data_IF_651941025991
#
_entry.id   IF_651941025991
#
_cell.length_a   1.000
_cell.length_b   1.000
_cell.length_c   1.000
_cell.angle_alpha   90.00
_cell.angle_beta   90.00
_cell.angle_gamma   90.00
#
_symmetry.space_group_name_H-M   'P 1'
#
loop_
_entity.id
_entity.type
_entity.pdbx_description
1 polymer ?
#
# COMPACT_ATOMS: atom_id res chain seq x y z
N UNK A 1 -35.89 67.24 37.89
CA UNK A 1 -35.76 66.13 37.04
C UNK A 1 -34.85 65.77 36.75
N UNK A 2 -34.40 65.02 36.80
CA UNK A 2 -33.14 63.89 36.24
C UNK A 2 -33.74 62.52 35.03
N UNK A 3 -33.67 62.52 34.32
CA UNK A 3 -33.93 62.15 33.17
C UNK A 3 -32.94 60.91 32.98
N UNK A 4 -33.12 59.56 33.41
CA UNK A 4 -32.23 58.49 32.96
C UNK A 4 -32.33 57.79 31.62
N UNK A 5 -31.52 57.31 30.95
CA UNK A 5 -31.48 57.12 29.31
C UNK A 5 -31.19 55.59 29.87
N UNK A 6 -31.46 54.82 29.88
CA UNK A 6 -31.17 53.23 29.93
C UNK A 6 -30.70 52.89 28.72
N UNK A 7 -29.76 52.65 27.95
CA UNK A 7 -29.26 52.32 26.68
C UNK A 7 -29.47 50.62 27.13
N UNK A 8 -30.35 49.87 26.03
CA UNK A 8 -30.35 48.40 25.69
C UNK A 8 -29.09 48.22 24.69
N UNK A 9 -28.01 47.09 24.88
CA UNK A 9 -27.04 47.06 24.55
C UNK A 9 -27.70 44.97 23.54
N UNK A 10 -27.94 45.76 22.35
CA UNK A 10 -28.11 44.06 21.75
C UNK A 10 -26.76 43.36 21.80
N UNK A 11 -26.81 42.08 22.19
CA UNK A 11 -25.73 41.63 21.98
C UNK A 11 -26.38 40.83 20.75
N UNK A 12 -25.59 41.17 19.55
CA UNK A 12 -25.83 39.96 18.31
C UNK A 12 -24.52 39.24 18.03
N UNK A 13 -25.42 37.87 18.40
CA UNK A 13 -24.91 36.69 18.45
C UNK A 13 -24.45 36.06 17.18
N UNK A 14 -23.45 36.01 16.46
CA UNK A 14 -22.58 35.18 15.24
C UNK A 14 -22.69 34.06 15.54
N UNK A 15 -23.79 32.76 15.00
CA UNK A 15 -23.66 31.92 15.26
C UNK A 15 -23.00 31.18 13.87
N UNK A 16 -21.43 31.05 13.95
CA UNK A 16 -20.90 30.51 13.07
C UNK A 16 -21.49 29.11 12.52
N UNK A 17 -22.07 28.64 11.69
CA UNK A 17 -22.51 27.73 10.96
C UNK A 17 -21.12 27.18 10.67
N UNK A 18 -20.56 25.98 10.89
CA UNK A 18 -19.63 25.28 10.40
C UNK A 18 -20.04 24.14 9.61
N UNK A 19 -20.56 24.83 8.12
CA UNK A 19 -20.88 24.20 6.79
C UNK A 19 -19.71 23.30 6.78
N UNK A 20 -19.64 21.74 7.61
CA UNK A 20 -19.08 20.68 6.96
C UNK A 20 -19.20 21.06 5.63
N UNK A 21 -18.68 21.01 4.18
CA UNK A 21 -18.87 21.06 2.88
C UNK A 21 -18.83 19.29 3.26
N UNK A 22 -19.55 18.68 2.99
CA UNK A 22 -19.72 17.43 2.28
C UNK A 22 -19.17 17.07 0.81
N UNK A 23 -17.66 16.61 0.97
CA UNK A 23 -16.92 16.27 -0.71
C UNK A 23 -18.03 15.95 -1.48
N UNK A 24 -17.95 16.07 -2.54
CA UNK A 24 -18.89 15.35 -3.29
C UNK A 24 -18.49 13.38 -3.38
N UNK A 25 -19.34 12.90 -3.74
CA UNK A 25 -19.16 11.23 -3.35
C UNK A 25 -18.00 11.44 -5.09
N UNK A 26 -17.64 11.15 -5.34
CA UNK A 26 -16.42 10.39 -6.94
C UNK A 26 -17.17 8.68 -7.04
N UNK A 27 -17.96 8.89 -6.45
CA UNK A 27 -18.16 6.98 -6.64
C UNK A 27 -17.64 5.93 -6.70
N UNK A 28 -16.30 6.31 -5.89
CA UNK A 28 -15.20 5.20 -5.69
C UNK A 28 -15.41 4.66 -4.28
N UNK A 29 -15.97 3.47 -3.86
CA UNK A 29 -15.40 2.92 -2.73
C UNK A 29 -14.55 2.65 -1.97
N UNK A 30 -13.80 3.78 -1.63
CA UNK A 30 -13.17 3.93 -0.66
C UNK A 30 -12.91 4.82 0.54
N UNK A 31 -12.53 4.88 1.37
CA UNK A 31 -12.66 5.72 2.64
C UNK A 31 -10.99 5.74 3.08
N UNK A 32 -11.09 6.96 3.90
CA UNK A 32 -9.58 7.39 4.56
C UNK A 32 -10.05 7.31 5.86
N UNK A 33 -8.75 6.06 6.47
CA UNK A 33 -8.32 5.99 7.84
C UNK A 33 -7.36 7.01 8.60
N UNK A 34 -7.23 7.27 9.91
CA UNK A 34 -6.63 7.72 10.49
C UNK A 34 -5.49 6.60 10.94
N UNK A 35 -4.33 6.80 10.59
CA UNK A 35 -3.30 5.94 11.10
C UNK A 35 -2.41 6.84 12.44
N UNK A 36 -2.05 8.15 12.40
CA UNK A 36 -1.56 8.94 13.63
C UNK A 36 -1.80 10.33 12.78
N UNK A 37 -1.74 11.39 13.55
CA UNK A 37 -1.99 12.88 13.13
C UNK A 37 -1.62 13.45 11.84
N UNK A 38 -0.68 13.05 11.49
CA UNK A 38 -0.45 13.30 9.81
C UNK A 38 0.10 12.00 9.27
N UNK A 39 -0.28 11.02 9.69
CA UNK A 39 -0.62 9.88 8.56
C UNK A 39 -1.86 8.74 8.55
N UNK A 40 -1.94 9.08 7.71
CA UNK A 40 -3.45 8.49 6.87
C UNK A 40 -3.58 7.28 5.52
N UNK A 41 -3.92 6.39 5.88
CA UNK A 41 -4.54 5.25 4.50
C UNK A 41 -5.94 5.14 4.07
N UNK A 42 -5.52 5.41 2.35
CA UNK A 42 -6.76 5.24 2.06
C UNK A 42 -7.12 3.75 1.57
N UNK A 43 -8.13 2.85 2.00
CA UNK A 43 -8.38 1.76 1.56
C UNK A 43 -9.56 1.71 0.89
N UNK A 44 -10.10 0.54 -0.34
CA UNK A 44 -11.19 0.13 -0.08
C UNK A 44 -11.91 -0.38 0.75
N UNK A 45 -13.51 -0.35 0.67
CA UNK A 45 -14.49 -0.23 1.79
C UNK A 45 -14.48 -1.31 1.45
N UNK A 46 -14.58 -2.32 0.96
CA UNK A 46 -14.57 -3.67 0.40
C UNK A 46 -13.17 -4.15 0.10
N UNK A 47 -12.04 -5.05 0.71
CA UNK A 47 -11.02 -5.65 -0.49
C UNK A 47 -11.53 -6.61 -0.89
N UNK A 48 -12.66 -6.96 -1.92
CA UNK A 48 -12.79 -8.11 -2.94
C UNK A 48 -11.92 -8.02 -4.05
N UNK A 49 -11.38 -9.02 -5.01
CA UNK A 49 -10.82 -9.39 -6.17
C UNK A 49 -11.73 -8.19 -7.02
N UNK A 50 -12.72 -7.97 -7.27
CA UNK A 50 -13.36 -7.29 -8.15
C UNK A 50 -13.13 -5.90 -7.48
N UNK A 51 -13.32 -5.40 -6.58
CA UNK A 51 -12.84 -4.18 -6.08
C UNK A 51 -11.28 -3.51 -6.19
N UNK A 52 -10.45 -3.90 -6.21
CA UNK A 52 -8.94 -4.42 -6.06
C UNK A 52 -9.01 -4.31 -7.55
N UNK A 53 -9.42 -5.23 -8.79
CA UNK A 53 -9.04 -4.67 -10.06
C UNK A 53 -9.46 -4.02 -10.62
N UNK A 54 -10.70 -3.01 -9.87
CA UNK A 54 -11.82 -2.04 -10.41
C UNK A 54 -10.83 -0.84 -9.59
N UNK A 55 -10.32 -0.56 -8.44
CA UNK A 55 -10.06 0.81 -7.68
C UNK A 55 -8.76 0.73 -7.68
N UNK A 56 -8.15 -0.42 -7.27
CA UNK A 56 -6.61 -0.50 -6.74
C UNK A 56 -6.40 -0.68 -5.70
N UNK A 57 -5.27 -0.97 -4.84
CA UNK A 57 -4.65 -1.34 -3.17
C UNK A 57 -4.38 -0.10 -2.88
N UNK A 58 -3.91 -0.12 -1.58
CA UNK A 58 -4.20 0.89 -0.65
C UNK A 58 -2.78 1.93 -0.69
N UNK A 59 -3.43 2.92 -0.06
CA UNK A 59 -2.06 4.28 -0.90
C UNK A 59 -1.99 4.73 1.00
N UNK A 60 -0.66 4.77 1.12
CA UNK A 60 -0.45 5.95 2.69
C UNK A 60 -0.40 7.38 2.62
N UNK A 61 -0.68 7.93 3.05
CA UNK A 61 -0.23 9.50 2.78
C UNK A 61 0.01 9.80 4.06
N UNK A 62 0.86 10.20 3.77
CA UNK A 62 2.32 11.21 4.98
C UNK A 62 1.71 12.88 4.66
N UNK A 63 1.39 13.57 5.44
CA UNK A 63 1.40 15.27 5.31
C UNK A 63 2.56 15.66 6.02
N UNK A 64 3.61 16.53 5.66
CA UNK A 64 4.68 16.80 5.83
C UNK A 64 4.41 18.76 6.21
N UNK A 65 5.35 19.67 6.69
CA UNK A 65 5.24 21.05 6.47
C UNK A 65 5.58 21.48 5.04
N UNK A 66 6.14 20.92 3.84
CA UNK A 66 6.60 21.26 2.75
C UNK A 66 5.23 20.38 1.78
N UNK A 67 4.39 19.66 2.07
CA UNK A 67 3.78 18.48 1.25
C UNK A 67 3.49 17.06 1.79
N UNK A 68 3.05 16.40 0.37
CA UNK A 68 2.14 14.91 0.77
C UNK A 68 3.20 14.25 0.17
N UNK A 69 3.97 13.35 0.98
CA UNK A 69 4.26 11.55 0.17
C UNK A 69 3.03 11.01 0.13
N UNK A 70 2.96 10.25 -0.80
CA UNK A 70 1.95 8.71 -1.28
C UNK A 70 3.06 7.86 -1.58
N UNK A 71 2.46 6.38 -0.45
CA UNK A 71 2.96 5.45 -1.28
C UNK A 71 1.67 4.94 -1.94
N UNK A 72 2.30 4.67 -3.31
CA UNK A 72 1.39 3.96 -4.34
C UNK A 72 0.06 5.26 -4.66
N UNK A 73 -0.72 5.06 -5.97
CA UNK A 73 -1.42 5.43 -6.36
C UNK A 73 -2.38 5.28 -6.80
N UNK A 74 -2.96 3.67 -6.32
CA UNK A 74 -4.07 2.85 -6.85
C UNK A 74 -4.22 2.75 -8.60
N UNK A 75 -5.30 2.69 -9.11
CA UNK A 75 -5.39 2.35 -10.47
C UNK A 75 -5.87 4.10 -11.10
N UNK A 76 -5.79 4.41 -12.14
CA UNK A 76 -5.43 5.41 -13.46
C UNK A 76 -7.10 5.99 -12.58
N UNK A 77 -8.09 5.37 -13.32
CA UNK A 77 -9.54 5.99 -12.95
C UNK A 77 -9.88 6.41 -11.47
N UNK A 78 -8.92 6.14 -10.32
CA UNK A 78 -9.47 6.73 -8.95
C UNK A 78 -8.64 7.67 -8.27
N UNK A 79 -7.50 8.43 -9.56
CA UNK A 79 -7.15 9.70 -9.45
C UNK A 79 -7.86 10.52 -8.57
N UNK A 80 -8.58 11.09 -9.25
CA UNK A 80 -9.80 12.27 -8.59
C UNK A 80 -9.56 12.02 -7.27
N UNK A 81 -10.72 10.43 -7.08
CA UNK A 81 -10.81 10.03 -5.73
C UNK A 81 -9.85 10.07 -4.82
N UNK A 82 -8.53 9.88 -4.94
CA UNK A 82 -7.26 10.34 -3.76
C UNK A 82 -6.90 12.04 -4.02
N UNK A 83 -7.18 12.47 -5.20
CA UNK A 83 -6.50 14.00 -5.11
C UNK A 83 -7.13 14.48 -3.90
N UNK A 84 -9.01 14.09 -4.14
CA UNK A 84 -10.17 14.85 -3.25
C UNK A 84 -10.06 14.48 -1.72
N UNK A 85 -9.64 12.90 -1.35
CA UNK A 85 -9.57 12.74 0.18
C UNK A 85 -7.94 13.22 0.37
N UNK A 86 -6.92 13.44 -0.42
CA UNK A 86 -5.30 14.05 0.17
C UNK A 86 -6.09 15.63 0.36
N UNK A 87 -7.13 16.52 -0.51
CA UNK A 87 -7.15 17.77 -0.35
C UNK A 87 -8.30 18.15 0.70
N UNK A 88 -8.65 17.23 1.37
CA UNK A 88 -9.95 16.89 2.61
C UNK A 88 -8.93 16.99 4.05
N UNK A 89 -7.50 16.36 3.75
CA UNK A 89 -6.36 16.62 4.84
C UNK A 89 -5.51 18.11 4.98
N UNK A 90 -5.35 18.79 3.50
CA UNK A 90 -3.94 20.09 3.34
C UNK A 90 -4.35 20.58 1.90
N UNK A 91 -4.24 21.76 1.82
CA UNK A 91 -4.12 22.47 0.76
C UNK A 91 -2.72 22.02 0.33
N UNK A 92 -1.20 21.34 0.58
CA UNK A 92 -0.17 21.22 0.15
C UNK A 92 -0.14 20.38 -0.70
N UNK A 93 0.58 20.41 -1.48
CA UNK A 93 0.57 19.60 -2.66
C UNK A 93 1.32 18.35 -2.75
N UNK A 94 0.74 17.20 -3.34
CA UNK A 94 1.21 16.23 -3.49
C UNK A 94 2.63 16.34 -4.08
N UNK A 95 4.20 15.84 -3.45
CA UNK A 95 5.14 16.19 -3.87
C UNK A 95 6.02 15.27 -4.30
N UNK A 96 5.40 13.76 -3.94
CA UNK A 96 6.07 12.47 -3.92
C UNK A 96 5.22 11.39 -4.08
N UNK A 97 5.28 10.60 -4.31
CA UNK A 97 4.43 9.03 -5.17
C UNK A 97 6.01 8.34 -4.85
N UNK A 98 6.01 7.47 -4.10
CA UNK A 98 6.52 6.33 -4.27
C UNK A 98 5.86 5.08 -4.25
N UNK A 99 5.96 4.35 -5.60
CA UNK A 99 5.74 3.04 -5.90
C UNK A 99 6.43 2.12 -5.41
N UNK A 100 5.15 1.20 -4.72
CA UNK A 100 5.78 -0.11 -4.09
C UNK A 100 6.25 -1.25 -5.01
N UNK A 101 5.61 -1.30 -5.97
CA UNK A 101 5.78 -2.07 -7.05
C UNK A 101 5.23 -2.31 -8.71
N UNK A 102 5.46 -2.32 -9.35
CA UNK A 102 4.84 -2.60 -10.79
C UNK A 102 3.14 -2.71 -11.89
N UNK A 103 2.81 -3.10 -10.51
CA UNK A 103 1.56 -3.55 -10.99
C UNK A 103 0.34 -2.51 -10.80
N UNK A 104 -0.42 -2.32 -11.98
CA UNK A 104 -1.25 -1.44 -12.11
C UNK A 104 -2.45 -1.10 -11.07
N UNK A 105 -2.72 -1.93 -10.35
CA UNK A 105 -4.05 -1.42 -9.16
C UNK A 105 -3.10 -0.54 -7.97
N UNK A 106 -1.56 -0.78 -8.34
CA UNK A 106 -0.63 0.44 -7.25
C UNK A 106 0.10 0.97 -7.97
N UNK A 107 0.37 1.74 -9.15
CA UNK A 107 1.36 2.29 -10.10
C UNK A 107 0.16 2.90 -11.26
N UNK A 108 -1.03 2.44 -11.52
CA UNK A 108 -1.65 2.82 -12.79
C UNK A 108 -2.17 4.52 -12.12
N UNK A 109 -2.13 5.24 -11.30
CA UNK A 109 -2.50 6.15 -11.13
C UNK A 109 -1.48 7.17 -11.15
N UNK A 110 -0.05 6.88 -11.17
CA UNK A 110 0.93 7.61 -11.14
C UNK A 110 1.35 8.52 -12.32
N UNK A 111 0.60 8.41 -13.59
CA UNK A 111 1.10 9.64 -14.69
C UNK A 111 0.51 10.51 -14.10
N UNK A 112 -1.07 10.71 -13.99
CA UNK A 112 -1.71 11.15 -13.34
C UNK A 112 -1.30 12.39 -12.08
N UNK A 113 -0.85 11.83 -11.58
CA UNK A 113 0.04 12.40 -10.09
C UNK A 113 1.13 13.08 -10.75
N UNK A 114 1.92 12.51 -11.72
CA UNK A 114 3.31 13.25 -12.12
C UNK A 114 2.39 14.10 -13.23
N UNK A 115 1.12 14.46 -13.75
CA UNK A 115 0.77 15.44 -14.51
C UNK A 115 0.39 16.97 -13.30
N UNK A 116 -0.06 16.58 -11.99
CA UNK A 116 -0.25 17.66 -11.16
C UNK A 116 1.17 17.85 -10.61
N UNK A 117 2.35 17.87 -10.51
CA UNK A 117 2.99 18.00 -10.67
C UNK A 117 4.46 17.24 -9.01
N UNK A 118 3.62 15.69 -9.08
CA UNK A 118 4.16 15.22 -8.07
C UNK A 118 5.34 14.41 -9.14
N UNK A 119 6.95 13.87 -8.08
CA UNK A 119 8.34 13.24 -8.49
C UNK A 119 7.48 11.57 -7.78
N UNK A 120 7.83 11.04 -9.47
CA UNK A 120 7.35 9.01 -8.81
C UNK A 120 8.84 8.84 -8.71
N UNK A 121 8.76 8.12 -7.93
CA UNK A 121 9.81 7.13 -7.56
C UNK A 121 9.14 6.03 -7.39
N UNK A 122 10.27 4.46 -7.66
CA UNK A 122 10.45 2.96 -8.14
C UNK A 122 11.57 2.52 -7.87
N UNK A 123 11.71 1.34 -7.27
CA UNK A 123 12.77 0.80 -7.55
C UNK A 123 13.23 0.45 -9.01
N UNK A 124 14.80 0.59 -9.68
CA UNK A 124 15.23 0.02 -10.31
C UNK A 124 14.54 -1.03 -11.00
N UNK A 125 14.47 -2.17 -10.52
CA UNK A 125 14.26 -3.56 -10.57
C UNK A 125 12.82 -3.28 -11.07
N UNK A 126 12.05 -2.45 -10.35
CA UNK A 126 10.15 -2.83 -11.21
C UNK A 126 10.03 -1.51 -12.10
N UNK A 127 10.82 -0.21 -12.13
CA UNK A 127 10.85 0.07 -13.44
C UNK A 127 11.18 -0.55 -14.64
N UNK A 128 12.17 -1.55 -14.51
CA UNK A 128 12.72 -2.77 -15.23
C UNK A 128 11.56 -3.28 -16.22
N UNK A 129 10.48 -4.26 -15.03
CA UNK A 129 9.71 -4.68 -15.18
C UNK A 129 8.27 -4.39 -15.72
N UNK A 130 8.07 -2.94 -15.47
CA UNK A 130 7.19 -1.71 -16.22
C UNK A 130 7.89 -1.48 -17.78
N UNK A 131 8.67 -1.24 -17.54
CA UNK A 131 9.28 -1.19 -19.22
C UNK A 131 9.24 -2.67 -20.09
N UNK A 132 9.07 -3.31 -19.58
CA UNK A 132 9.24 -4.64 -20.44
C UNK A 132 7.94 -4.87 -21.26
N UNK A 133 7.24 -4.01 -19.78
CA UNK A 133 5.25 -4.49 -20.35
C UNK A 133 5.00 -4.23 -21.72
N UNK A 134 4.10 -4.78 -22.36
CA UNK A 134 3.79 -4.59 -23.74
C UNK A 134 3.01 -3.05 -23.70
N UNK A 135 3.43 -2.36 -24.87
CA UNK A 135 2.53 -1.13 -25.32
C UNK A 135 2.75 -0.24 -23.97
N UNK A 136 3.54 -0.78 -23.06
CA UNK A 136 4.01 0.90 -21.67
C UNK A 136 4.00 2.09 -22.85
N UNK A 137 3.46 3.34 -22.37
CA UNK A 137 3.20 4.36 -22.58
C UNK A 137 4.31 5.13 -22.05
N UNK A 138 3.89 4.64 -20.75
CA UNK A 138 4.67 5.68 -19.57
C UNK A 138 5.88 4.58 -18.58
N UNK A 139 7.04 5.06 -18.11
CA UNK A 139 7.61 4.70 -16.70
C UNK A 139 8.34 6.00 -15.83
N UNK A 140 8.05 5.63 -14.62
CA UNK A 140 8.74 6.61 -13.72
C UNK A 140 10.15 7.09 -14.16
N UNK A 141 10.56 8.63 -14.30
CA UNK A 141 11.86 8.89 -14.62
C UNK A 141 12.92 8.92 -13.54
N UNK A 142 12.51 8.72 -12.29
CA UNK A 142 13.14 8.59 -11.11
C UNK A 142 13.50 6.87 -10.54
N UNK A 143 14.12 6.06 -10.37
CA UNK A 143 14.61 4.97 -9.84
C UNK A 143 15.66 5.18 -9.13
N UNK A 144 15.49 4.31 -7.94
CA UNK A 144 16.94 3.98 -7.00
C UNK A 144 17.19 2.39 -6.90
N UNK A 145 18.29 2.08 -6.02
CA UNK A 145 18.85 0.89 -5.93
C UNK A 145 19.04 0.73 -4.61
N UNK A 146 18.68 -0.85 -4.22
CA UNK A 146 18.71 -1.05 -2.77
C UNK A 146 18.06 0.12 -1.54
N UNK A 147 18.78 1.15 -1.09
CA UNK A 147 17.73 1.96 -0.38
C UNK A 147 18.23 3.17 -0.81
N UNK A 148 17.08 4.10 -0.77
CA UNK A 148 16.65 5.77 -0.50
C UNK A 148 16.43 6.02 0.74
N UNK A 149 16.67 7.72 0.91
CA UNK A 149 15.96 8.40 1.50
C UNK A 149 15.49 9.18 1.00
N UNK A 150 13.92 9.95 1.48
CA UNK A 150 13.68 11.08 1.34
C UNK A 150 12.99 11.85 2.45
N UNK A 151 13.83 13.17 2.24
CA UNK A 151 13.69 14.25 3.39
C UNK A 151 12.60 15.38 2.96
N UNK A 152 11.88 15.86 3.96
CA UNK A 152 10.83 16.88 3.43
C UNK A 152 10.23 17.79 4.36
N UNK A 153 9.82 18.46 4.83
CA UNK A 153 9.41 19.09 5.39
C UNK A 153 10.34 18.55 6.98
N UNK A 154 11.23 18.60 7.64
CA UNK A 154 11.88 18.13 8.30
C UNK A 154 11.31 16.38 9.19
N UNK A 155 10.75 15.59 8.07
CA UNK A 155 9.91 14.13 7.71
C UNK A 155 10.93 13.19 7.30
N UNK A 156 11.39 12.31 7.99
CA UNK A 156 11.95 11.45 6.98
C UNK A 156 11.23 10.03 6.58
N UNK A 157 11.38 9.87 5.34
CA UNK A 157 10.94 8.51 4.90
C UNK A 157 12.38 7.58 3.89
N UNK A 158 12.03 6.50 4.38
CA UNK A 158 13.10 5.26 4.05
C UNK A 158 12.84 4.37 3.31
N UNK A 159 13.22 4.27 2.07
CA UNK A 159 12.95 3.23 1.18
C UNK A 159 13.85 1.80 1.19
N UNK A 160 13.26 0.90 1.14
CA UNK A 160 13.88 -0.41 1.27
C UNK A 160 13.43 -1.49 0.03
N UNK A 161 14.21 -1.29 -1.08
CA UNK A 161 14.48 -2.32 -2.10
C UNK A 161 14.37 -3.53 -1.46
N UNK A 162 13.44 -4.42 -2.05
CA UNK A 162 13.68 -6.06 -1.32
C UNK A 162 12.98 -6.58 -2.56
N UNK A 163 13.01 -8.21 -2.43
CA UNK A 163 12.27 -8.97 -3.29
C UNK A 163 11.79 -10.16 -2.58
N UNK A 164 10.12 -10.05 -3.18
CA UNK A 164 9.25 -10.87 -2.78
C UNK A 164 8.11 -11.29 -3.62
N UNK A 165 7.14 -10.57 -3.83
CA UNK A 165 5.72 -10.16 -4.26
C UNK A 165 6.31 -10.23 -6.04
N UNK A 166 7.46 -9.24 -6.17
CA UNK A 166 7.97 -8.59 -7.37
C UNK A 166 10.05 -8.81 -7.15
N UNK A 167 10.42 -8.48 -8.44
CA UNK A 167 12.44 -8.22 -7.72
C UNK A 167 12.36 -7.20 -7.38
N UNK A 168 11.65 -6.29 -6.78
CA UNK A 168 11.92 -4.77 -7.19
C UNK A 168 10.84 -4.19 -5.84
N UNK A 169 10.16 -5.09 -5.11
CA UNK A 169 8.95 -4.45 -3.80
C UNK A 169 10.00 -3.36 -3.15
N UNK A 170 8.96 -2.09 -2.97
CA UNK A 170 9.91 -1.19 -1.87
C UNK A 170 9.06 -1.26 -0.93
N UNK A 171 9.62 -1.29 0.19
CA UNK A 171 9.14 -1.21 1.94
C UNK A 171 9.25 0.75 2.12
N UNK A 172 8.08 1.19 2.56
CA UNK A 172 8.32 2.10 2.78
C UNK A 172 8.28 2.85 4.27
N UNK A 173 9.12 3.19 5.06
CA UNK A 173 9.39 3.52 6.67
C UNK A 173 9.49 4.75 6.61
N UNK A 174 8.54 4.91 7.57
CA UNK A 174 8.30 6.16 8.30
C UNK A 174 8.59 6.58 9.48
N UNK A 175 9.95 6.71 10.19
CA UNK A 175 10.01 6.66 11.30
C UNK A 175 9.75 7.61 12.12
N UNK A 176 9.49 8.66 12.15
CA UNK A 176 8.64 9.75 13.18
C UNK A 176 7.28 8.70 13.29
N UNK A 177 6.30 8.70 12.38
CA UNK A 177 4.88 7.90 12.57
C UNK A 177 4.99 6.87 13.24
N UNK A 178 6.06 5.55 13.52
CA UNK A 178 6.29 4.10 13.18
C UNK A 178 5.40 3.84 12.74
N UNK A 179 5.38 3.97 11.62
CA UNK A 179 4.40 3.10 10.14
C UNK A 179 5.63 2.78 8.93
N UNK A 180 5.15 1.53 8.16
CA UNK A 180 5.94 1.09 6.84
C UNK A 180 4.84 0.27 6.17
N UNK A 181 4.55 1.53 5.01
CA UNK A 181 3.99 0.68 4.01
C UNK A 181 5.02 -0.20 3.24
N UNK A 182 4.04 -2.03 2.68
CA UNK A 182 4.83 -2.69 2.37
C UNK A 182 4.42 -3.27 0.84
N UNK A 183 2.99 -2.45 0.71
CA UNK A 183 2.59 -3.12 -0.51
C UNK A 183 2.05 -4.65 -0.92
N UNK A 184 2.34 -5.20 -2.27
CA UNK A 184 2.05 -6.62 -1.62
C UNK A 184 3.14 -7.10 -1.42
N UNK A 185 4.19 -7.14 -0.68
CA UNK A 185 5.29 -7.90 0.13
C UNK A 185 4.12 -7.98 1.35
N UNK A 186 3.15 -7.59 1.41
CA UNK A 186 1.91 -8.03 2.78
C UNK A 186 0.21 -7.72 2.00
N UNK A 187 -0.15 -8.81 2.16
CA UNK A 187 -1.49 -8.76 2.07
C UNK A 187 -2.29 -9.09 3.29
N UNK A 188 -3.52 -8.61 4.00
CA UNK A 188 -4.39 -9.12 4.92
C UNK A 188 -5.93 -9.10 4.26
N UNK A 189 -6.10 -8.95 2.97
CA UNK A 189 -7.26 -9.14 2.78
C UNK A 189 -8.03 -10.50 2.61
N UNK A 190 -8.86 -11.26 3.00
CA UNK A 190 -9.20 -12.11 2.92
C UNK A 190 -9.29 -12.75 1.64
N UNK A 191 -9.91 -12.18 0.65
CA UNK A 191 -10.49 -12.73 -0.53
C UNK A 191 -8.95 -12.67 -1.33
N UNK A 192 -7.93 -11.80 -1.21
CA UNK A 192 -6.48 -11.69 -1.92
C UNK A 192 -5.04 -12.35 -0.94
N UNK A 193 -5.02 -13.73 -1.02
CA UNK A 193 -4.09 -14.41 -0.08
C UNK A 193 -2.73 -13.25 -0.85
N UNK A 194 -1.61 -13.80 0.13
CA UNK A 194 -0.28 -13.12 -0.73
C UNK A 194 0.27 -14.08 -1.46
N UNK A 195 0.64 -13.27 -2.57
CA UNK A 195 0.90 -14.35 -3.47
C UNK A 195 2.65 -14.17 -3.75
N UNK A 196 3.23 -14.46 -4.76
CA UNK A 196 4.30 -14.25 -5.44
C UNK A 196 4.21 -14.15 -7.02
N UNK A 197 4.85 -13.00 -7.79
CA UNK A 197 4.73 -12.62 -9.22
C UNK A 197 5.82 -13.07 -9.39
N UNK A 198 5.81 -14.71 -10.02
CA UNK A 198 7.30 -14.96 -10.43
C UNK A 198 7.64 -14.29 -11.73
N UNK A 199 6.51 -14.16 -12.61
CA UNK A 199 7.14 -13.30 -14.00
C UNK A 199 7.62 -12.45 -13.81
N UNK A 200 7.36 -11.53 -12.85
CA UNK A 200 8.39 -10.02 -12.34
C UNK A 200 9.08 -10.41 -11.44
N UNK A 201 9.48 -11.68 -11.58
CA UNK A 201 10.91 -12.04 -10.96
C UNK A 201 10.87 -11.95 -9.50
N UNK A 202 9.38 -11.63 -8.76
CA UNK A 202 9.54 -12.55 -7.47
C UNK A 202 9.94 -13.67 -6.91
N UNK A 203 10.09 -14.11 -5.59
CA UNK A 203 11.00 -15.21 -4.94
C UNK A 203 9.80 -15.40 -3.31
N UNK A 204 9.55 -16.96 -3.50
CA UNK A 204 9.10 -17.22 -1.64
C UNK A 204 10.17 -17.29 -1.31
N UNK A 205 11.25 -17.69 -1.90
CA UNK A 205 12.54 -17.74 -1.07
C UNK A 205 12.88 -16.82 -0.23
N UNK A 206 12.76 -15.56 -1.58
CA UNK A 206 13.20 -14.33 -0.86
C UNK A 206 12.38 -13.21 -0.12
N UNK A 207 11.16 -14.02 -0.09
CA UNK A 207 10.28 -13.49 0.53
C UNK A 207 10.32 -13.20 2.10
N UNK A 208 10.30 -14.07 2.44
CA UNK A 208 10.92 -14.27 4.00
C UNK A 208 11.80 -13.37 4.78
N UNK A 209 12.82 -13.81 3.93
CA UNK A 209 14.05 -13.18 4.08
C UNK A 209 13.66 -11.36 4.00
N UNK A 210 12.89 -11.17 3.19
CA UNK A 210 12.69 -9.56 2.69
C UNK A 210 11.58 -9.29 3.91
N UNK A 211 11.01 -10.14 4.78
CA UNK A 211 9.65 -9.87 5.70
C UNK A 211 10.66 -9.76 6.86
N UNK A 212 11.28 -10.46 7.11
CA UNK A 212 12.85 -10.61 8.07
C UNK A 212 13.61 -9.34 8.08
N UNK A 213 14.06 -8.75 7.26
CA UNK A 213 14.39 -7.45 7.20
C UNK A 213 13.59 -6.52 7.58
N UNK A 214 12.66 -6.46 6.96
CA UNK A 214 11.36 -4.99 7.77
C UNK A 214 10.91 -5.25 8.95
N UNK A 215 10.85 -6.29 9.59
CA UNK A 215 10.79 -6.49 10.77
C UNK A 215 12.09 -6.27 11.95
N UNK A 216 13.00 -5.82 11.67
CA UNK A 216 13.55 -5.67 12.08
C UNK A 216 14.00 -3.40 12.44
N UNK A 217 12.66 -2.84 11.41
CA UNK A 217 12.31 -1.76 11.65
C UNK A 217 11.80 -1.79 12.79
N UNK A 218 11.75 -0.29 13.90
CA UNK A 218 11.25 0.23 15.01
C UNK A 218 9.73 0.63 14.46
N UNK A 219 8.73 -0.32 13.74
CA UNK A 219 7.40 0.01 13.67
C UNK A 219 6.14 -0.39 14.72
N UNK A 220 5.21 -0.08 14.68
CA UNK A 220 3.83 -0.48 15.18
C UNK A 220 2.95 -1.04 14.00
N UNK A 221 2.88 0.01 12.87
CA UNK A 221 1.98 -0.86 12.12
C UNK A 221 2.45 -0.69 11.13
N UNK A 222 1.81 -1.72 10.10
CA UNK A 222 1.86 -1.82 8.84
C UNK A 222 1.02 -1.45 7.55
N UNK A 223 0.62 -0.91 6.41
CA UNK A 223 0.01 -1.05 5.85
C UNK A 223 0.38 -1.83 4.42
N UNK A 224 -0.84 -3.05 4.38
CA UNK A 224 -0.47 -4.13 2.99
C UNK A 224 -0.76 -3.48 1.85
N UNK A 225 -0.38 -4.02 0.54
CA UNK A 225 -0.89 -3.38 -0.27
C UNK A 225 -2.70 -3.99 -0.57
N UNK A 226 -3.21 -3.98 0.37
CA UNK A 226 -4.41 -5.03 0.33
C UNK A 226 -5.06 -5.53 1.02
N UNK A 227 -6.30 -5.28 1.59
CA UNK A 227 -6.77 -5.48 3.30
C UNK A 227 -6.46 -3.88 4.48
N UNK A 228 -6.62 -4.11 5.59
CA UNK A 228 -6.67 -3.51 6.34
C UNK A 228 -5.34 -3.65 7.30
N UNK A 229 -4.89 -2.54 8.07
CA UNK A 229 -3.73 -1.99 8.10
C UNK A 229 -3.59 -3.05 9.53
N UNK A 230 -2.38 -3.46 10.25
CA UNK A 230 -1.82 -4.39 10.93
C UNK A 230 -0.59 -3.99 11.78
N UNK A 231 -0.82 -4.74 13.10
CA UNK A 231 0.33 -4.32 14.22
C UNK A 231 1.26 -5.43 13.71
N UNK A 232 2.44 -4.95 14.03
CA UNK A 232 3.92 -5.43 13.63
C UNK A 232 3.63 -7.22 14.23
N UNK A 233 3.27 -7.75 15.43
CA UNK A 233 2.75 -9.00 16.01
C UNK A 233 2.04 -9.81 14.72
N UNK A 234 1.06 -8.88 14.18
CA UNK A 234 0.57 -9.98 13.30
C UNK A 234 1.47 -10.05 11.66
N UNK A 235 2.33 -9.27 11.57
CA UNK A 235 3.31 -9.67 10.40
C UNK A 235 3.64 -10.33 10.69
N UNK A 236 4.47 -10.62 11.58
CA UNK A 236 5.49 -11.58 12.44
C UNK A 236 4.01 -13.15 12.22
N UNK A 237 2.80 -13.10 12.43
CA UNK A 237 2.01 -14.23 12.32
C UNK A 237 1.54 -14.32 11.06
N UNK A 238 1.90 -13.47 10.03
CA UNK A 238 1.66 -14.47 8.67
C UNK A 238 3.23 -14.61 8.21
N UNK A 239 3.70 -13.68 8.53
CA UNK A 239 5.30 -14.29 8.17
C UNK A 239 5.46 -15.90 8.36
N UNK A 240 5.10 -16.33 9.85
CA UNK A 240 5.50 -17.26 10.01
C UNK A 240 4.35 -18.46 9.52
N UNK A 241 3.09 -18.13 9.33
CA UNK A 241 2.14 -19.12 8.41
C UNK A 241 2.86 -19.07 7.00
N UNK A 242 3.39 -18.13 6.50
CA UNK A 242 3.90 -18.05 5.06
C UNK A 242 5.46 -18.98 5.07
N UNK A 243 6.57 -19.13 6.05
CA UNK A 243 7.11 -20.21 6.22
C UNK A 243 6.33 -21.53 6.11
N UNK A 244 5.71 -22.05 7.10
CA UNK A 244 5.24 -23.20 7.29
C UNK A 244 4.19 -23.56 5.60
N UNK A 245 3.44 -22.93 5.40
CA UNK A 245 3.53 -23.15 3.91
C UNK A 245 4.11 -23.35 2.95
N UNK A 246 5.72 -22.61 3.10
CA UNK A 246 6.86 -22.92 2.15
C UNK A 246 7.44 -24.13 2.34
N UNK A 247 7.55 -24.04 3.89
CA UNK A 247 7.75 -25.98 4.10
C UNK A 247 7.42 -27.16 3.83
N UNK A 248 6.24 -26.83 4.22
CA UNK A 248 4.98 -27.93 3.95
C UNK A 248 5.26 -28.45 1.87
N UNK A 249 5.68 -27.27 1.32
CA UNK A 249 5.52 -27.89 -0.02
C UNK A 249 6.49 -28.47 -0.21
N UNK A 250 7.79 -28.00 0.09
CA UNK A 250 9.23 -28.69 0.53
C UNK A 250 9.12 -30.23 0.59
N UNK A 251 8.41 -30.38 1.82
CA UNK A 251 8.65 -31.55 2.45
C UNK A 251 7.79 -32.54 1.13
N UNK A 252 6.72 -32.12 1.09
CA UNK A 252 5.87 -32.93 -0.45
C UNK A 252 6.41 -32.79 -1.43
N UNK A 253 7.45 -31.82 -2.30
CA UNK A 253 8.20 -31.80 -3.38
C UNK A 253 8.97 -33.21 -3.20
N UNK A 254 9.50 -33.45 -1.80
CA UNK A 254 10.51 -34.49 -1.78
C UNK A 254 9.97 -35.79 -1.27
N UNK A 255 8.74 -35.98 -1.07
CA UNK A 255 7.59 -36.99 -0.95
C UNK A 255 6.97 -37.29 -2.21
N UNK A 256 7.64 -36.85 -3.81
CA UNK A 256 7.10 -36.23 -4.59
C UNK A 256 5.68 -36.60 -4.77
N UNK A 257 4.85 -35.66 -4.13
CA UNK A 257 3.46 -35.45 -4.16
C UNK A 257 3.29 -35.28 -5.53
N UNK A 258 1.97 -34.95 -6.05
CA UNK A 258 1.35 -34.42 -6.97
C UNK A 258 1.44 -32.54 -6.80
N UNK A 259 0.74 -32.24 -7.57
CA UNK A 259 0.01 -30.72 -7.43
C UNK A 259 -1.17 -30.54 -7.02
N UNK A 260 -1.61 -31.69 -7.16
CA UNK A 260 -3.48 -31.23 -6.71
C UNK A 260 -3.41 -31.93 -5.19
N UNK A 261 -2.58 -33.03 -4.96
CA UNK A 261 -2.04 -32.96 -3.32
C UNK A 261 -1.45 -32.26 -2.58
N UNK A 262 -0.53 -31.58 -2.93
CA UNK A 262 -0.62 -30.27 -2.56
C UNK A 262 -1.34 -29.51 -2.22
N UNK A 263 -1.80 -28.84 -3.38
CA UNK A 263 -2.57 -28.05 -3.47
C UNK A 263 -3.68 -28.15 -2.13
N UNK A 264 -4.88 -29.39 -2.33
CA UNK A 264 -5.20 -29.94 -1.56
C UNK A 264 -5.22 -29.83 -0.11
N UNK A 265 -3.82 -29.94 0.28
CA UNK A 265 -3.30 -30.10 1.51
C UNK A 265 -3.29 -28.34 2.37
N UNK A 266 -2.46 -27.71 1.19
CA UNK A 266 -2.58 -26.31 1.83
C UNK A 266 -3.98 -25.55 1.76
N UNK A 267 -5.17 -26.16 1.27
CA UNK A 267 -6.51 -25.45 1.22
C UNK A 267 -6.59 -25.79 2.91
N UNK A 268 -6.28 -27.47 3.16
CA UNK A 268 -7.04 -28.13 4.08
C UNK A 268 -6.01 -27.44 5.62
N UNK A 269 -5.25 -27.33 5.44
CA UNK A 269 -4.19 -26.96 6.28
C UNK A 269 -3.69 -25.07 6.72
N UNK A 270 -4.23 -24.68 5.95
CA UNK A 270 -3.38 -23.95 6.06
C UNK A 270 -4.64 -22.15 5.15
N UNK A 271 -6.04 -22.73 5.04
CA UNK A 271 -6.95 -22.31 3.90
C UNK A 271 -6.14 -20.97 2.81
N UNK A 272 -5.18 -21.98 2.05
CA UNK A 272 -4.04 -21.10 1.48
C UNK A 272 -4.01 -22.26 0.02
N UNK A 273 -4.16 -21.43 -0.78
CA UNK A 273 -4.02 -22.22 -2.74
C UNK A 273 -5.24 -22.17 -3.61
N UNK A 274 -6.53 -21.21 -2.85
CA UNK A 274 -7.57 -21.14 -3.62
C UNK A 274 -7.79 -19.68 -4.74
N UNK A 275 -8.21 -20.07 -5.25
CA UNK A 275 -8.76 -18.33 -5.78
C UNK A 275 -6.98 -17.97 -6.87
N UNK A 276 -6.54 -16.71 -6.15
CA UNK A 276 -5.45 -16.28 -7.24
C UNK A 276 -4.26 -16.87 -6.96
N UNK A 277 -4.23 -17.90 -5.24
CA UNK A 277 -3.18 -18.13 -4.52
C UNK A 277 -2.78 -19.91 -5.30
N UNK A 278 -3.89 -20.57 -5.99
CA UNK A 278 -3.44 -21.85 -6.73
C UNK A 278 -2.98 -21.75 -8.03
N UNK A 279 -2.52 -20.52 -8.92
CA UNK A 279 -2.00 -20.26 -9.13
C UNK A 279 -0.21 -20.21 -9.08
N UNK A 280 -0.11 -19.91 -7.98
CA UNK A 280 0.93 -20.03 -7.36
C UNK A 280 1.76 -21.36 -6.46
N UNK A 281 0.91 -22.46 -6.59
CA UNK A 281 1.31 -23.54 -6.38
C UNK A 281 2.88 -24.21 -7.21
N UNK A 282 2.14 -24.16 -8.77
CA UNK A 282 2.87 -24.84 -8.93
C UNK A 282 4.48 -24.31 -9.22
N UNK A 283 4.57 -23.02 -9.79
CA UNK A 283 5.74 -22.19 -9.27
C UNK A 283 6.82 -22.57 -8.18
N UNK A 284 5.85 -22.46 -7.00
CA UNK A 284 6.58 -22.48 -5.69
C UNK A 284 7.61 -24.03 -5.57
N UNK A 285 5.96 -25.05 -6.23
CA UNK A 285 6.97 -26.40 -5.96
C UNK A 285 7.91 -26.53 -7.16
N UNK A 286 8.32 -25.59 -8.21
CA UNK A 286 9.54 -25.75 -8.75
C UNK A 286 10.40 -25.01 -7.56
N UNK A 287 10.75 -24.03 -7.86
CA UNK A 287 11.56 -22.90 -6.88
C UNK A 287 11.82 -23.72 -5.50
N UNK A 288 10.91 -24.38 -4.80
CA UNK A 288 11.34 -25.08 -3.96
C UNK A 288 12.35 -26.84 -4.18
N UNK A 289 12.21 -26.91 -5.39
CA UNK A 289 12.62 -28.87 -5.50
C UNK A 289 14.20 -29.03 -4.67
#
# INVERSE_FOLDING_TARGET
>A
MRKIFIGCLLLVALAANAHSAQQPSTGVPSKLVKVRDDFFMIENINATVADIGSYGGNIAVYLTDEGVVLVDSKNERTHDDVVAKVRSLTDKPIKYVVLTHNHGDHAGGAPKMQAIGATILISVNDRENMARAPNVAWVPQFGYVGRAQLVMGGKEVRLYEVRGHTRGDTAAYFPAARVVAMGDLLTTSEDIPLIVNYPDGGSWMDWSKSVDEILQLDFDVAIPGHGPMVTKQQVVNIRNKMVAIRERVRTMNREKKTQQEITDTLIKEFNWGMGPSAGNVPAMMQELR
#
